data_IF_336350358146
#
_entry.id   IF_336350358146
#
_cell.length_a   1.000
_cell.length_b   1.000
_cell.length_c   1.000
_cell.angle_alpha   90.00
_cell.angle_beta   90.00
_cell.angle_gamma   90.00
#
_symmetry.space_group_name_H-M   'P 1'
#
loop_
_entity.id
_entity.type
_entity.pdbx_description
1 polymer ?
#
# COMPACT_ATOMS: atom_id res chain seq x y z
N UNK A 1 16.44 9.37 -5.13
CA UNK A 1 15.09 10.06 -4.45
C UNK A 1 14.97 10.11 -3.77
N UNK A 2 14.26 11.20 -2.64
CA UNK A 2 14.35 11.67 -1.71
C UNK A 2 12.61 10.74 -1.08
N UNK A 3 12.20 9.84 -0.43
CA UNK A 3 10.76 9.60 -0.12
C UNK A 3 10.58 10.23 1.52
N UNK A 4 10.91 11.24 1.58
CA UNK A 4 11.10 12.21 3.11
C UNK A 4 10.33 11.35 3.70
N UNK A 5 9.83 11.84 5.24
CA UNK A 5 9.40 11.08 6.26
C UNK A 5 7.86 10.31 5.99
N UNK A 6 7.90 9.34 6.88
CA UNK A 6 6.67 8.64 6.36
C UNK A 6 5.58 8.61 7.95
N UNK A 7 4.50 8.21 7.21
CA UNK A 7 3.45 8.52 8.31
C UNK A 7 2.62 7.23 8.22
N UNK A 8 2.33 6.40 9.43
CA UNK A 8 1.27 5.52 9.30
C UNK A 8 -0.33 5.73 9.03
N UNK A 9 -0.87 5.07 8.20
CA UNK A 9 -2.61 5.60 8.16
C UNK A 9 -3.41 4.23 8.45
N UNK A 10 -2.65 3.06 8.41
CA UNK A 10 -3.87 1.67 8.99
C UNK A 10 -2.51 1.14 8.93
N UNK A 11 -3.07 -0.30 9.89
CA UNK A 11 -1.99 -1.50 9.93
C UNK A 11 -2.65 -2.45 10.05
N UNK A 12 -3.09 -3.69 8.50
CA UNK A 12 -3.63 -4.88 8.62
C UNK A 12 -3.42 -5.97 9.83
N UNK A 13 -2.26 -5.68 10.66
CA UNK A 13 -1.89 -6.80 11.68
C UNK A 13 -2.26 -6.29 12.53
N UNK A 14 -3.06 -5.45 13.13
CA UNK A 14 -4.03 -4.84 13.67
C UNK A 14 -5.34 -5.58 14.17
N UNK A 15 -5.68 -5.97 12.94
CA UNK A 15 -6.98 -7.12 12.57
C UNK A 15 -6.30 -8.35 12.09
N UNK A 16 -5.40 -8.59 11.10
CA UNK A 16 -5.22 -9.95 11.19
C UNK A 16 -4.66 -10.94 12.78
N UNK A 17 -5.20 -12.40 11.95
CA UNK A 17 -4.85 -13.45 12.67
C UNK A 17 -3.26 -13.30 13.26
N UNK A 18 -2.59 -14.02 14.31
CA UNK A 18 -1.12 -13.97 13.93
C UNK A 18 -0.13 -14.92 13.31
N UNK A 19 -0.63 -15.46 12.28
CA UNK A 19 0.15 -15.92 11.42
C UNK A 19 -0.06 -15.20 9.93
N UNK A 20 -0.75 -14.22 10.05
CA UNK A 20 -0.64 -13.07 9.13
C UNK A 20 -1.84 -13.49 8.12
N UNK A 21 -1.63 -12.80 6.35
CA UNK A 21 -2.90 -12.96 5.53
C UNK A 21 -2.32 -14.53 4.94
N UNK A 22 -3.57 -15.00 4.31
CA UNK A 22 -3.42 -16.21 3.84
C UNK A 22 -4.01 -15.92 2.00
N UNK A 23 -3.94 -14.98 2.21
CA UNK A 23 -3.33 -14.18 0.43
C UNK A 23 -4.10 -12.85 -0.22
N UNK A 24 -3.28 -12.34 -0.91
CA UNK A 24 -3.49 -10.98 -1.58
C UNK A 24 -3.77 -10.98 -2.69
N UNK A 25 -5.03 -10.27 -3.14
CA UNK A 25 -6.31 -10.37 -4.33
C UNK A 25 -5.55 -8.47 -4.35
N UNK A 26 -5.49 -8.07 -5.81
CA UNK A 26 -5.36 -6.76 -6.38
C UNK A 26 -6.42 -6.62 -7.62
N UNK A 27 -6.93 -5.50 -7.39
CA UNK A 27 -8.33 -5.81 -8.56
C UNK A 27 -8.25 -4.38 -8.88
N UNK A 28 -8.22 -4.22 -10.55
CA UNK A 28 -8.36 -2.13 -10.55
C UNK A 28 -9.96 -2.50 -11.26
N UNK A 29 -10.38 -1.77 -10.60
CA UNK A 29 -12.39 -1.32 -10.51
C UNK A 29 -12.21 0.36 -11.28
N UNK A 30 -12.16 0.32 -12.48
CA UNK A 30 -12.42 1.80 -12.61
C UNK A 30 -11.01 2.93 -12.53
N UNK A 31 -11.25 3.57 -12.18
CA UNK A 31 -9.79 4.31 -11.14
C UNK A 31 -9.20 4.17 -10.23
N UNK A 32 -9.84 2.71 -9.18
CA UNK A 32 -9.81 2.41 -8.09
C UNK A 32 -8.52 0.94 -8.10
N UNK A 33 -7.68 1.44 -7.72
CA UNK A 33 -7.05 -0.48 -6.79
C UNK A 33 -7.51 -0.96 -5.82
N UNK A 34 -8.66 -2.14 -5.34
CA UNK A 34 -8.87 -2.73 -4.27
C UNK A 34 -8.07 -4.15 -4.54
N UNK A 35 -7.67 -3.88 -3.04
CA UNK A 35 -7.09 -4.83 -2.72
C UNK A 35 -7.19 -5.86 -1.65
N UNK A 36 -7.35 -6.94 -1.83
CA UNK A 36 -7.96 -7.72 -0.94
C UNK A 36 -7.59 -8.66 -0.67
N UNK A 37 -7.24 -8.80 1.05
CA UNK A 37 -6.38 -9.66 1.64
C UNK A 37 -7.21 -10.54 2.75
N UNK A 38 -7.14 -11.42 2.34
CA UNK A 38 -7.72 -13.14 2.68
C UNK A 38 -6.52 -13.70 4.24
N UNK A 39 -7.38 -14.01 4.98
CA UNK A 39 -6.63 -14.84 5.99
C UNK A 39 -7.91 -16.03 6.65
N UNK A 40 -7.10 -16.87 7.40
CA UNK A 40 -7.45 -17.87 7.93
C UNK A 40 -8.29 -17.51 9.33
N UNK A 41 -9.68 -17.40 9.50
CA UNK A 41 -10.10 -17.62 10.81
C UNK A 41 -10.32 -18.75 11.31
N UNK A 42 -11.36 -19.14 12.32
CA UNK A 42 -11.70 -20.36 13.30
C UNK A 42 -13.21 -20.70 11.89
N UNK A 43 -13.42 -19.61 11.83
CA UNK A 43 -14.68 -19.87 11.15
C UNK A 43 -14.56 -20.04 9.64
N UNK A 44 -13.47 -20.02 9.00
CA UNK A 44 -12.79 -20.16 7.53
C UNK A 44 -12.56 -19.01 6.98
N UNK A 45 -12.13 -18.86 5.88
CA UNK A 45 -11.46 -17.44 4.90
C UNK A 45 -12.50 -16.59 5.01
N UNK A 46 -11.51 -15.74 5.75
CA UNK A 46 -12.03 -14.07 5.85
C UNK A 46 -11.03 -13.26 4.87
N UNK A 47 -12.12 -12.37 4.10
CA UNK A 47 -11.64 -11.32 3.67
C UNK A 47 -11.99 -9.83 3.71
N UNK A 48 -10.75 -8.64 3.85
CA UNK A 48 -10.95 -7.52 4.70
C UNK A 48 -10.51 -7.05 3.00
N UNK A 49 -10.84 -5.45 2.82
CA UNK A 49 -10.68 -4.63 1.55
C UNK A 49 -9.99 -3.76 1.92
N UNK A 50 -8.75 -3.02 0.92
CA UNK A 50 -8.52 -1.85 1.27
C UNK A 50 -8.80 -0.95 -0.13
N UNK A 51 -8.96 0.08 -0.30
CA UNK A 51 -8.93 1.00 -1.68
C UNK A 51 -8.81 1.95 -1.65
N UNK A 52 -7.71 1.82 -2.76
CA UNK A 52 -6.92 3.38 -3.32
C UNK A 52 -7.74 3.80 -4.20
N UNK A 53 -8.14 5.00 -4.22
CA UNK A 53 -9.36 5.55 -4.81
C UNK A 53 -8.76 6.64 -5.88
N UNK A 54 -9.06 6.69 -6.80
CA UNK A 54 -8.00 7.54 -8.57
C UNK A 54 -6.60 7.47 -8.09
N UNK A 55 -6.07 5.87 -8.61
CA UNK A 55 -5.01 5.79 -8.98
C UNK A 55 -4.34 5.79 -10.25
N UNK A 56 -3.06 6.89 -10.35
CA UNK A 56 -2.42 7.26 -11.60
C UNK A 56 -1.33 6.02 -12.04
N UNK A 57 -0.59 5.33 -11.02
CA UNK A 57 0.74 4.33 -11.38
C UNK A 57 0.21 3.09 -9.41
N UNK A 58 0.52 1.96 -9.82
CA UNK A 58 0.85 1.13 -8.91
C UNK A 58 2.05 0.01 -9.09
N UNK A 59 2.73 -0.18 -8.02
CA UNK A 59 3.69 -1.59 -8.26
C UNK A 59 3.73 -2.15 -7.27
N UNK A 60 3.81 -3.75 -7.77
CA UNK A 60 4.27 -4.93 -7.12
C UNK A 60 5.53 -5.23 -7.27
N UNK A 61 5.86 -5.71 -6.02
CA UNK A 61 7.09 -6.59 -6.12
C UNK A 61 7.29 -7.38 -5.05
N UNK A 62 8.38 -7.96 -4.83
CA UNK A 62 9.01 -9.14 -3.91
C UNK A 62 9.53 -8.53 -2.95
N UNK A 63 8.99 -8.85 -1.75
CA UNK A 63 9.34 -8.16 -0.47
C UNK A 63 9.74 -9.56 0.48
N UNK A 64 10.65 -9.43 1.95
CA UNK A 64 12.09 -8.98 1.24
C UNK A 64 12.60 -9.32 -0.31
N UNK A 65 13.39 -7.89 -0.47
CA UNK A 65 13.95 -8.35 -1.88
C UNK A 65 14.45 -6.78 -2.31
N UNK A 66 15.34 -7.02 -3.48
CA UNK A 66 16.09 -5.76 -4.09
C UNK A 66 14.73 -5.01 -4.51
N UNK A 67 14.72 -3.55 -4.60
CA UNK A 67 13.87 -2.72 -4.55
C UNK A 67 14.14 -1.81 -5.48
N UNK A 68 13.38 -0.97 -6.36
CA UNK A 68 13.69 0.31 -6.90
C UNK A 68 13.16 1.60 -6.44
N UNK A 69 12.51 0.96 -5.06
CA UNK A 69 11.07 2.34 -4.72
C UNK A 69 11.41 2.28 -3.07
N UNK A 70 12.14 1.28 -3.02
CA UNK A 70 11.97 1.38 -0.98
C UNK A 70 13.12 1.71 -1.18
N UNK A 71 13.94 2.93 -0.46
CA UNK A 71 14.98 3.50 -0.25
C UNK A 71 15.44 2.40 1.45
N UNK A 72 17.15 2.67 1.23
CA UNK A 72 17.70 2.32 2.93
C UNK A 72 16.63 2.54 3.88
N UNK A 73 16.08 3.61 3.93
CA UNK A 73 14.99 4.11 5.00
C UNK A 73 13.98 3.71 5.11
N UNK A 74 13.27 2.53 4.51
CA UNK A 74 12.42 1.41 5.01
C UNK A 74 12.01 1.80 5.95
N UNK A 75 10.71 2.64 6.25
CA UNK A 75 10.53 2.52 8.00
C UNK A 75 9.95 1.49 8.27
N UNK A 76 10.25 1.70 9.74
CA UNK A 76 10.05 0.46 10.97
C UNK A 76 8.74 -0.29 10.66
N UNK A 77 7.56 1.02 10.18
CA UNK A 77 6.00 0.42 9.62
C UNK A 77 5.86 -0.22 8.71
N UNK A 78 6.69 -0.03 7.48
CA UNK A 78 6.51 -0.71 6.43
C UNK A 78 7.08 -2.56 6.76
N UNK A 79 8.05 -2.60 7.28
CA UNK A 79 8.77 -4.28 7.93
C UNK A 79 7.47 -4.08 9.19
N UNK A 80 6.52 -4.04 9.79
CA UNK A 80 5.66 -4.09 10.05
C UNK A 80 4.60 -4.82 9.48
N UNK A 81 4.30 -4.17 8.50
CA UNK A 81 3.01 -4.59 7.23
C UNK A 81 2.18 -3.56 7.35
N UNK A 82 2.62 -2.04 8.05
CA UNK A 82 1.77 -0.95 7.86
C UNK A 82 1.70 -0.48 6.21
N UNK A 83 0.12 0.33 6.94
CA UNK A 83 -0.03 0.84 5.39
C UNK A 83 0.73 2.19 5.62
N UNK A 84 1.70 3.06 4.74
CA UNK A 84 2.18 3.76 5.29
C UNK A 84 2.02 5.00 3.58
N UNK A 85 2.18 6.19 4.14
CA UNK A 85 1.99 7.41 3.41
C UNK A 85 3.08 8.01 3.51
N UNK A 86 3.79 8.75 1.99
CA UNK A 86 4.69 9.94 2.45
C UNK A 86 4.77 11.10 1.73
N UNK A 87 4.09 11.83 2.75
CA UNK A 87 3.71 13.42 2.19
C UNK A 87 4.67 14.27 1.61
N UNK A 88 5.93 13.87 1.54
CA UNK A 88 6.95 14.38 1.15
C UNK A 88 7.60 13.70 -0.13
N UNK A 89 7.12 13.41 -0.78
CA UNK A 89 7.55 12.00 -2.00
C UNK A 89 7.79 13.02 -2.75
N UNK A 90 8.98 12.94 -3.39
CA UNK A 90 9.04 13.18 -4.98
C UNK A 90 8.55 12.68 -5.95
N UNK A 91 8.12 11.79 -5.63
CA UNK A 91 7.04 11.03 -6.65
C UNK A 91 6.48 11.37 -6.77
N UNK A 92 5.56 11.66 -5.68
CA UNK A 92 4.21 11.84 -5.77
C UNK A 92 3.99 13.56 -6.32
N UNK A 93 4.69 14.46 -5.80
CA UNK A 93 5.01 15.75 -6.74
C UNK A 93 5.26 15.79 -8.19
N UNK A 94 6.18 14.76 -8.45
CA UNK A 94 6.55 14.35 -10.05
C UNK A 94 5.09 14.27 -10.86
N UNK A 95 4.07 13.26 -9.83
CA UNK A 95 2.89 12.89 -10.83
C UNK A 95 1.67 14.46 -10.64
N UNK A 96 2.15 14.83 -9.58
CA UNK A 96 0.72 15.96 -9.80
C UNK A 96 1.38 16.67 -10.67
N UNK A 97 2.78 17.29 -10.67
CA UNK A 97 3.06 18.02 -11.66
C UNK A 97 3.09 17.80 -13.52
N UNK A 98 2.91 16.37 -13.48
CA UNK A 98 2.77 15.89 -14.98
C UNK A 98 1.51 16.24 -15.06
N UNK A 99 0.40 16.26 -14.38
CA UNK A 99 -1.01 16.11 -14.20
C UNK A 99 -1.54 17.95 -14.38
N UNK A 100 0.03 19.19 -14.19
CA UNK A 100 -0.34 20.28 -14.28
C UNK A 100 -1.34 20.56 -12.89
N UNK A 101 -1.29 19.85 -11.70
CA UNK A 101 -2.03 20.51 -10.88
C UNK A 101 -3.43 20.34 -11.03
N UNK A 102 -3.86 19.74 -11.91
CA UNK A 102 -5.09 19.33 -11.53
C UNK A 102 -6.06 18.31 -10.80
N UNK A 103 -4.59 17.55 -10.36
CA UNK A 103 -5.27 16.58 -9.56
C UNK A 103 -3.77 16.04 -8.20
N UNK A 104 -4.49 16.25 -7.25
CA UNK A 104 -3.40 15.63 -5.75
C UNK A 104 -3.53 14.43 -5.64
N UNK A 105 -1.70 13.95 -5.58
CA UNK A 105 -1.34 12.35 -6.11
C UNK A 105 -0.38 12.20 -4.40
N UNK A 106 -0.62 11.30 -4.09
CA UNK A 106 -0.04 11.01 -2.68
C UNK A 106 0.55 9.51 -3.29
N UNK A 107 1.64 8.88 -2.40
CA UNK A 107 2.25 8.37 -2.48
C UNK A 107 1.74 7.18 -1.17
N UNK A 108 1.54 5.75 -1.29
CA UNK A 108 1.22 4.51 -0.30
C UNK A 108 2.86 3.71 -0.37
N UNK A 109 3.20 2.84 -0.06
CA UNK A 109 3.17 1.82 0.61
C UNK A 109 2.71 0.93 1.40
N UNK A 110 2.79 -0.24 1.20
CA UNK A 110 2.32 -1.30 1.94
C UNK A 110 3.14 -2.89 1.81
N UNK A 111 3.29 -3.21 2.80
CA UNK A 111 4.11 -4.69 2.94
C UNK A 111 3.39 -5.84 3.74
N UNK A 112 3.27 -7.19 2.56
CA UNK A 112 2.15 -8.22 2.86
C UNK A 112 3.45 -9.18 3.59
N UNK A 113 3.66 -9.69 4.55
CA UNK A 113 4.76 -10.02 4.70
C UNK A 113 4.67 -11.58 4.92
N UNK A 114 2.80 -12.20 5.11
CA UNK A 114 3.28 -13.34 4.61
C UNK A 114 3.19 -13.94 2.90
N UNK A 115 2.59 -13.41 2.51
CA UNK A 115 2.52 -13.39 0.78
C UNK A 115 3.98 -13.03 0.36
N UNK A 116 5.06 -12.48 1.29
CA UNK A 116 6.33 -11.67 0.66
C UNK A 116 6.14 -10.87 -0.46
N UNK A 117 5.25 -9.94 -0.48
CA UNK A 117 5.15 -8.91 -1.70
C UNK A 117 4.77 -7.79 -0.67
N UNK A 118 5.27 -6.10 -1.55
CA UNK A 118 5.40 -4.92 -1.45
C UNK A 118 4.76 -3.90 -2.26
N UNK A 119 3.53 -3.78 -2.49
CA UNK A 119 2.32 -3.03 -2.47
C UNK A 119 2.84 -1.29 -2.73
N UNK A 120 3.39 -1.09 -3.94
CA UNK A 120 3.64 1.07 -4.10
C UNK A 120 2.19 1.43 -4.67
N UNK A 121 1.70 2.58 -4.43
CA UNK A 121 0.35 3.36 -4.53
C UNK A 121 0.79 4.46 -4.81
N UNK A 122 0.18 5.15 -5.57
CA UNK A 122 0.16 6.85 -6.37
C UNK A 122 -1.20 6.86 -6.76
N UNK A 123 -2.01 7.78 -5.93
CA UNK A 123 -3.25 7.93 -6.37
C UNK A 123 -3.61 9.27 -5.36
N UNK A 124 -4.94 9.61 -5.13
CA UNK A 124 -5.50 10.81 -4.19
C UNK A 124 -6.43 10.17 -2.90
N UNK A 125 -6.70 9.25 -3.09
CA UNK A 125 -6.93 8.85 -1.48
C UNK A 125 -6.85 6.92 -1.13
N UNK A 126 -7.48 7.15 0.18
CA UNK A 126 -6.90 5.54 0.74
C UNK A 126 -8.46 5.68 1.49
N UNK A 127 -9.15 4.50 1.76
CA UNK A 127 -10.34 3.61 2.96
C UNK A 127 -10.23 2.46 3.01
N UNK A 128 -10.22 2.08 4.09
CA UNK A 128 -10.53 0.12 4.10
C UNK A 128 -12.43 0.44 4.30
N UNK A 129 -12.41 -0.49 3.93
CA UNK A 129 -13.61 -1.41 3.73
C UNK A 129 -13.88 -2.73 4.83
N UNK A 130 -15.30 -2.52 5.38
CA UNK A 130 -15.14 -3.72 6.50
C UNK A 130 -16.40 -4.89 5.68
#
# INVERSE_FOLDING_TARGET
MKIGHSVEVANPYDWLPAHGESGVKMLVEGSDLVVTVSYDSEDGIREKKMRFHSICAFHVQAFPGPSLFVDESVTSSVLQGALVEYPDSEMAAAWEKHFGGARSVRHYSIAFLAENLILIIFGDGFSEEN
#
